data_IF_772187886075
#
_entry.id   IF_772187886075
#
_cell.length_a   1.000
_cell.length_b   1.000
_cell.length_c   1.000
_cell.angle_alpha   90.00
_cell.angle_beta   90.00
_cell.angle_gamma   90.00
#
_symmetry.space_group_name_H-M   'P 1'
#
loop_
_entity.id
_entity.type
_entity.pdbx_description
1 polymer ?
#
# COMPACT_ATOMS: atom_id res chain seq x y z
N UNK A 1 6.91 28.45 2.00
CA UNK A 1 6.90 27.72 2.84
C UNK A 1 5.06 27.07 2.75
N UNK A 2 4.52 27.59 2.94
CA UNK A 2 2.73 27.72 2.50
C UNK A 2 2.88 26.82 1.06
N UNK A 3 3.39 27.28 0.23
CA UNK A 3 3.22 26.81 -1.42
C UNK A 3 3.29 25.30 -1.02
N UNK A 4 4.80 25.10 -0.33
CA UNK A 4 5.26 23.81 -0.44
C UNK A 4 4.18 22.66 0.62
N UNK A 5 3.73 23.75 1.97
CA UNK A 5 2.60 22.55 2.32
C UNK A 5 1.48 22.47 1.71
N UNK A 6 1.03 23.45 0.98
CA UNK A 6 -0.11 23.31 -0.04
C UNK A 6 0.21 22.50 -1.09
N UNK A 7 1.56 22.32 -1.65
CA UNK A 7 1.55 21.28 -3.23
C UNK A 7 1.68 19.75 -2.35
N UNK A 8 2.23 19.55 -1.20
CA UNK A 8 2.39 18.60 -0.23
C UNK A 8 1.06 17.34 -0.09
N UNK A 9 0.18 18.31 0.68
CA UNK A 9 -1.12 18.43 0.43
C UNK A 9 -1.96 17.80 -1.00
N UNK A 10 -2.00 18.30 -1.70
CA UNK A 10 -2.38 18.38 -3.03
C UNK A 10 -2.00 17.01 -3.61
N UNK A 11 -0.59 16.39 -3.22
CA UNK A 11 0.32 15.49 -3.89
C UNK A 11 -0.28 14.39 -2.86
N UNK A 12 -0.40 14.20 -1.48
CA UNK A 12 -1.00 13.53 -0.76
C UNK A 12 -2.53 13.12 -1.22
N UNK A 13 -3.11 13.92 -1.61
CA UNK A 13 -4.64 13.86 -1.97
C UNK A 13 -4.81 13.55 -3.62
N UNK A 14 -3.85 13.64 -3.96
CA UNK A 14 -3.79 13.05 -5.24
C UNK A 14 -2.95 11.66 -5.24
N UNK A 15 -2.68 11.35 -4.49
CA UNK A 15 -1.36 9.81 -4.92
C UNK A 15 -2.71 9.23 -5.35
N UNK A 16 -2.45 7.83 -5.75
CA UNK A 16 -2.95 6.95 -6.57
C UNK A 16 -3.17 5.60 -4.92
N UNK A 17 -4.23 5.31 -5.52
CA UNK A 17 -4.42 4.27 -4.52
C UNK A 17 -3.65 2.99 -4.33
N UNK A 18 -3.80 2.96 -3.05
CA UNK A 18 -3.30 1.59 -2.44
C UNK A 18 -3.05 0.22 -3.51
N UNK A 19 -1.74 0.08 -4.04
CA UNK A 19 -1.76 -1.37 -5.01
C UNK A 19 -2.22 -2.04 -4.29
N UNK A 20 -2.95 -3.44 -4.90
CA UNK A 20 -3.07 -5.12 -4.51
C UNK A 20 -1.61 -5.86 -4.81
N UNK A 21 -0.98 -5.10 -5.49
CA UNK A 21 0.14 -5.65 -6.22
C UNK A 21 1.57 -5.65 -5.40
N UNK A 22 1.92 -6.39 -4.64
CA UNK A 22 3.49 -6.37 -3.96
C UNK A 22 4.27 -5.87 -4.14
N UNK A 23 4.45 -5.97 -5.44
CA UNK A 23 6.18 -4.87 -6.25
C UNK A 23 5.55 -3.17 -5.76
N UNK A 24 4.60 -3.38 -6.53
CA UNK A 24 3.70 -1.50 -7.15
C UNK A 24 3.87 -0.97 -5.47
N UNK A 25 3.37 -2.06 -4.49
CA UNK A 25 2.69 -1.42 -3.31
C UNK A 25 4.16 -1.37 -2.94
N UNK A 26 5.05 -1.97 -2.80
CA UNK A 26 6.20 -1.65 -1.78
C UNK A 26 7.12 -0.53 -2.59
N UNK A 27 6.96 -0.02 -4.10
CA UNK A 27 7.75 0.91 -4.48
C UNK A 27 6.57 2.17 -3.71
N UNK A 28 5.49 2.14 -3.74
CA UNK A 28 4.51 3.60 -3.13
C UNK A 28 5.10 3.62 -1.53
N UNK A 29 5.31 2.64 -0.94
CA UNK A 29 5.83 2.45 0.55
C UNK A 29 7.01 3.21 0.49
N UNK A 30 8.10 2.75 -0.31
CA UNK A 30 9.03 3.50 -0.13
C UNK A 30 9.17 5.02 -0.39
N UNK A 31 8.72 5.29 -1.65
CA UNK A 31 8.67 6.84 -2.23
C UNK A 31 7.54 7.63 -1.36
N UNK A 32 6.65 6.95 -0.26
CA UNK A 32 6.11 7.86 0.56
C UNK A 32 7.06 7.61 1.65
N UNK A 33 7.96 6.93 1.93
CA UNK A 33 8.60 7.25 3.21
C UNK A 33 10.02 8.41 2.94
N UNK A 34 10.20 8.79 1.85
CA UNK A 34 11.11 9.83 1.14
C UNK A 34 10.16 10.71 1.61
N UNK A 35 9.37 10.80 0.64
CA UNK A 35 8.37 12.01 0.81
C UNK A 35 8.22 12.23 2.53
N UNK A 36 7.70 11.63 3.46
CA UNK A 36 6.87 11.80 4.78
C UNK A 36 8.64 11.82 5.57
N UNK A 37 9.73 11.56 5.40
CA UNK A 37 10.97 12.59 5.83
C UNK A 37 11.35 13.41 5.06
N UNK A 38 11.48 14.46 4.22
CA UNK A 38 11.27 15.49 3.68
C UNK A 38 10.13 16.33 4.49
N UNK A 39 8.87 16.13 4.32
CA UNK A 39 8.19 16.85 5.15
C UNK A 39 8.34 16.98 6.34
N UNK A 40 8.93 15.85 7.26
CA UNK A 40 9.18 16.34 8.59
C UNK A 40 10.27 16.99 8.54
N UNK A 41 11.34 16.76 7.87
CA UNK A 41 12.24 17.92 7.91
C UNK A 41 11.85 19.61 7.89
N UNK A 42 10.57 19.95 6.90
CA UNK A 42 10.12 21.14 6.68
C UNK A 42 9.36 21.60 7.73
N UNK A 43 8.49 20.42 8.76
CA UNK A 43 7.84 20.94 9.33
C UNK A 43 9.01 21.11 11.10
N UNK A 44 9.64 20.99 10.93
CA UNK A 44 10.74 21.22 11.82
C UNK A 44 11.53 22.27 11.40
N UNK A 45 11.51 22.87 10.26
CA UNK A 45 11.71 24.12 9.99
C UNK A 45 10.83 25.06 10.21
N UNK A 46 9.94 25.20 10.09
CA UNK A 46 8.85 25.86 9.69
C UNK A 46 8.18 26.24 11.44
N UNK A 47 8.72 25.27 12.69
CA UNK A 47 8.57 25.11 14.35
C UNK A 47 9.87 26.19 14.30
N UNK A 48 10.85 26.00 13.52
CA UNK A 48 12.26 27.13 13.86
C UNK A 48 12.02 28.38 13.80
N UNK A 49 11.52 28.20 12.67
CA UNK A 49 11.00 29.95 12.13
C UNK A 49 10.15 30.65 12.74
N UNK A 50 8.86 29.82 13.86
CA UNK A 50 7.80 30.27 14.70
C UNK A 50 8.60 30.50 15.44
N UNK A 51 8.81 29.95 16.41
CA UNK A 51 9.88 30.13 17.45
C UNK A 51 10.63 31.30 17.61
N UNK A 52 12.06 31.40 16.60
CA UNK A 52 11.91 33.41 15.92
C UNK A 52 11.48 33.89 15.95
N UNK A 53 10.29 34.02 15.47
CA UNK A 53 9.61 34.90 14.74
C UNK A 53 8.67 35.21 16.39
N UNK A 54 8.35 34.26 17.09
CA UNK A 54 7.82 34.97 18.21
C UNK A 54 8.78 35.15 19.28
N UNK A 55 10.32 35.18 19.28
CA UNK A 55 10.51 36.04 20.32
C UNK A 55 11.03 37.07 19.86
N UNK A 56 11.33 37.19 18.35
CA UNK A 56 11.23 39.04 17.86
C UNK A 56 10.22 39.91 18.07
N UNK A 57 9.28 39.02 18.23
CA UNK A 57 7.67 39.95 18.64
C UNK A 57 7.34 40.31 19.53
N UNK A 58 7.97 39.05 20.76
CA UNK A 58 8.24 39.85 22.20
C UNK A 58 8.85 40.59 22.59
N UNK A 59 9.87 41.26 21.99
CA UNK A 59 11.02 42.19 21.33
C UNK A 59 10.40 43.89 21.04
N UNK A 60 9.74 43.56 20.42
CA UNK A 60 8.83 44.95 19.30
C UNK A 60 7.57 44.60 19.97
N UNK A 61 6.84 45.40 20.84
CA UNK A 61 5.74 45.88 21.19
C UNK A 61 4.67 47.11 19.84
N UNK A 62 3.91 46.24 19.05
CA UNK A 62 3.27 46.95 17.75
C UNK A 62 2.12 46.36 17.78
N UNK A 63 1.30 46.59 16.62
CA UNK A 63 0.47 46.10 16.49
C UNK A 63 -0.26 45.74 15.03
N UNK A 64 1.47 45.00 14.35
CA UNK A 64 1.67 44.28 13.28
C UNK A 64 1.67 42.61 14.09
N UNK A 65 2.16 43.14 14.97
CA UNK A 65 2.53 41.55 15.87
C UNK A 65 1.70 40.68 16.06
N UNK A 66 -0.03 40.80 16.24
CA UNK A 66 -0.69 40.18 16.50
C UNK A 66 -1.12 39.62 14.84
N UNK A 67 -1.43 39.98 13.69
CA UNK A 67 -1.41 39.85 12.08
C UNK A 67 -0.41 38.55 11.86
N UNK A 68 0.82 39.11 12.71
CA UNK A 68 1.96 37.96 12.09
C UNK A 68 1.50 37.09 13.13
N UNK A 69 1.55 36.89 14.26
CA UNK A 69 1.05 35.72 15.07
C UNK A 69 0.35 34.99 14.02
N UNK A 70 -1.05 35.46 14.06
CA UNK A 70 -2.27 34.77 13.25
C UNK A 70 -1.52 33.86 12.20
N UNK A 71 -0.94 34.81 10.92
CA UNK A 71 -0.47 34.20 10.29
C UNK A 71 0.80 32.62 10.38
N UNK A 72 1.15 32.94 11.75
CA UNK A 72 2.55 31.68 11.89
C UNK A 72 1.19 30.24 12.92
N UNK A 73 0.26 30.80 12.97
CA UNK A 73 -0.54 29.56 14.39
C UNK A 73 -0.91 29.04 12.49
N UNK A 74 -1.23 29.74 11.46
CA UNK A 74 -1.92 28.93 10.32
C UNK A 74 -1.27 28.63 9.37
N UNK A 75 0.20 28.60 9.44
CA UNK A 75 1.29 28.19 9.01
C UNK A 75 1.39 26.65 9.98
N UNK A 76 1.37 26.88 11.15
CA UNK A 76 1.73 25.77 11.92
C UNK A 76 0.09 24.68 11.83
N UNK A 77 -0.94 24.89 11.88
CA UNK A 77 -2.29 23.67 11.65
C UNK A 77 -2.09 23.55 10.47
N UNK A 78 -1.70 23.91 9.43
CA UNK A 78 -1.69 23.19 8.20
C UNK A 78 -0.35 22.46 7.87
N UNK A 79 0.92 22.77 8.63
CA UNK A 79 1.80 21.56 8.64
C UNK A 79 1.35 20.59 9.73
N UNK A 80 1.42 20.43 10.54
CA UNK A 80 0.26 19.35 10.83
C UNK A 80 -0.85 18.49 10.81
N UNK A 81 -1.58 19.80 9.80
CA UNK A 81 -2.90 18.55 8.79
C UNK A 81 -1.98 17.60 7.84
N UNK A 82 -0.96 18.53 7.31
CA UNK A 82 -0.14 17.82 6.32
C UNK A 82 0.88 16.67 6.32
N UNK A 83 1.37 16.95 7.93
CA UNK A 83 1.68 15.49 8.42
C UNK A 83 0.98 14.80 9.13
N UNK A 84 0.18 14.86 9.60
CA UNK A 84 -1.18 13.65 9.75
C UNK A 84 -1.47 12.83 8.78
N UNK A 85 -2.17 13.72 8.01
CA UNK A 85 -2.59 13.02 6.30
C UNK A 85 -1.31 11.97 5.91
N UNK A 86 0.16 12.54 6.05
CA UNK A 86 1.46 11.83 5.06
C UNK A 86 1.45 10.27 6.57
N UNK A 87 0.82 10.59 7.74
CA UNK A 87 1.20 9.53 8.54
C UNK A 87 -0.07 8.78 8.53
N UNK A 88 -0.97 8.75 8.45
CA UNK A 88 -2.36 8.29 8.11
C UNK A 88 -2.26 7.33 6.38
N UNK A 89 -1.80 8.06 5.55
CA UNK A 89 -1.31 7.21 3.99
C UNK A 89 0.00 6.31 4.49
N UNK A 90 0.79 6.60 5.32
CA UNK A 90 2.07 5.57 5.93
C UNK A 90 1.45 4.57 6.22
N UNK A 91 0.38 4.95 7.33
CA UNK A 91 0.23 3.69 7.80
C UNK A 91 -0.37 2.55 7.10
N UNK A 92 -1.51 3.41 6.45
CA UNK A 92 -2.14 2.20 5.45
C UNK A 92 -0.88 1.61 4.20
N UNK A 93 -0.22 2.25 3.93
CA UNK A 93 0.76 1.65 2.87
C UNK A 93 1.31 0.01 3.67
N UNK A 94 1.61 0.59 5.03
CA UNK A 94 2.69 -0.35 6.21
C UNK A 94 1.32 -1.45 6.51
N UNK A 95 -0.04 -1.53 6.62
CA UNK A 95 -0.93 -2.09 6.44
C UNK A 95 -1.25 -2.74 5.73
N UNK A 96 -1.15 -2.20 4.11
CA UNK A 96 -1.80 -3.48 3.20
C UNK A 96 -0.51 -3.81 2.65
N UNK A 97 0.40 -3.66 2.79
CA UNK A 97 1.65 -4.72 2.45
C UNK A 97 1.73 -6.22 2.50
N UNK A 98 1.89 -6.49 3.82
CA UNK A 98 1.98 -7.61 4.39
C UNK A 98 0.92 -8.71 3.51
N UNK A 99 -0.60 -7.71 3.76
CA UNK A 99 -2.01 -8.44 3.04
C UNK A 99 -1.79 -8.63 1.60
N UNK A 100 -1.14 -7.81 1.04
CA UNK A 100 -0.92 -7.82 -0.92
C UNK A 100 -0.15 -9.06 -0.77
N UNK A 101 0.91 -9.32 -0.23
CA UNK A 101 2.00 -10.52 -0.10
C UNK A 101 1.03 -11.74 0.16
N UNK A 102 0.26 -12.10 1.60
CA UNK A 102 -0.04 -12.79 1.73
C UNK A 102 -1.20 -13.44 0.81
N UNK A 103 -1.75 -12.66 0.21
CA UNK A 103 -2.56 -12.63 -1.16
C UNK A 103 -2.37 -13.11 -2.30
N UNK A 104 -1.32 -12.84 -2.45
CA UNK A 104 -0.36 -13.46 -3.66
C UNK A 104 0.45 -14.48 -3.64
N UNK A 105 0.72 -14.98 -2.31
CA UNK A 105 0.96 -15.94 -2.23
C UNK A 105 0.06 -17.52 -1.97
N UNK A 106 -1.07 -17.02 -1.20
CA UNK A 106 -2.16 -17.78 -0.98
C UNK A 106 -3.02 -18.22 -2.88
N UNK A 107 -2.89 -17.37 -3.79
CA UNK A 107 -3.29 -17.30 -4.68
C UNK A 107 -2.49 -17.89 -5.80
N UNK A 108 -1.52 -18.09 -5.55
CA UNK A 108 -0.35 -18.52 -6.12
C UNK A 108 -0.18 -20.35 -6.12
N UNK A 109 -0.69 -20.49 -4.71
CA UNK A 109 -0.67 -22.09 -4.04
C UNK A 109 -1.55 -23.03 -4.45
N UNK A 110 -3.05 -21.78 -4.28
CA UNK A 110 -4.39 -22.39 -4.85
C UNK A 110 -4.76 -22.69 -6.18
N UNK A 111 -3.83 -21.69 -7.13
CA UNK A 111 -3.41 -21.92 -8.79
C UNK A 111 -2.72 -23.48 -9.16
N UNK A 112 -1.79 -23.16 -8.29
CA UNK A 112 -0.54 -24.81 -8.69
C UNK A 112 -1.67 -25.71 -8.08
N UNK A 113 -2.20 -25.66 -7.27
CA UNK A 113 -2.94 -26.91 -6.52
C UNK A 113 -4.06 -27.59 -7.61
N UNK A 114 -4.84 -26.46 -8.02
CA UNK A 114 -5.96 -26.37 -9.58
C UNK A 114 -4.98 -27.04 -10.33
N UNK A 115 -3.82 -26.80 -10.99
CA UNK A 115 -3.12 -27.13 -12.08
C UNK A 115 -2.85 -28.56 -11.90
N UNK A 116 -2.13 -28.80 -10.80
CA UNK A 116 -1.99 -30.70 -10.56
C UNK A 116 -3.42 -31.13 -10.08
N UNK A 117 -4.32 -30.77 -10.03
CA UNK A 117 -5.92 -31.37 -10.07
C UNK A 117 -6.37 -31.65 -11.40
N UNK A 118 -6.52 -30.90 -12.35
CA UNK A 118 -6.13 -30.87 -13.41
C UNK A 118 -5.34 -31.74 -14.25
N UNK A 119 -4.01 -31.85 -13.85
CA UNK A 119 -3.18 -32.85 -14.70
C UNK A 119 -3.52 -34.00 -14.46
N UNK A 120 -3.83 -34.45 -13.06
CA UNK A 120 -4.27 -35.58 -12.36
C UNK A 120 -5.72 -36.17 -13.11
N UNK A 121 -6.18 -35.31 -13.26
CA UNK A 121 -7.92 -35.81 -13.94
C UNK A 121 -7.21 -36.38 -15.47
N UNK A 122 -7.51 -35.57 -16.23
CA UNK A 122 -6.00 -35.75 -17.92
C UNK A 122 -5.79 -37.32 -17.61
N UNK A 123 -5.00 -37.36 -16.46
CA UNK A 123 -3.72 -38.11 -16.30
C UNK A 123 -4.86 -39.87 -15.93
N UNK A 124 -5.92 -39.77 -15.12
CA UNK A 124 -6.76 -40.71 -14.80
C UNK A 124 -7.68 -41.11 -16.15
N UNK A 125 -7.26 -40.45 -17.34
CA UNK A 125 -8.28 -40.59 -18.09
C UNK A 125 -9.75 -41.08 -18.76
N UNK A 126 -10.41 -40.89 -19.75
CA UNK A 126 -12.11 -41.44 -19.12
C UNK A 126 -12.37 -43.14 -18.93
N UNK A 127 -13.28 -43.21 -18.16
CA UNK A 127 -13.44 -44.64 -17.39
C UNK A 127 -13.59 -45.44 -18.69
N UNK A 128 -14.23 -44.98 -19.63
CA UNK A 128 -14.54 -45.82 -20.64
C UNK A 128 -13.19 -46.57 -21.49
N UNK A 129 -11.69 -46.54 -21.26
CA UNK A 129 -10.51 -47.34 -21.93
C UNK A 129 -10.83 -48.53 -20.76
N UNK A 130 -11.08 -48.45 -19.56
CA UNK A 130 -11.08 -49.05 -18.52
C UNK A 130 -12.20 -50.39 -18.76
N UNK A 131 -13.37 -49.82 -19.31
CA UNK A 131 -14.44 -50.49 -19.32
C UNK A 131 -14.00 -51.92 -20.93
N UNK A 132 -13.47 -51.08 -21.66
CA UNK A 132 -13.14 -52.17 -22.73
C UNK A 132 -11.93 -53.40 -22.99
N UNK A 133 -11.03 -52.90 -21.54
CA UNK A 133 -10.45 -53.57 -20.98
C UNK A 133 -11.18 -54.85 -20.42
N UNK A 134 -11.93 -54.10 -19.51
CA UNK A 134 -12.62 -55.15 -18.50
C UNK A 134 -13.32 -56.10 -19.28
N UNK A 135 -13.89 -55.43 -20.13
CA UNK A 135 -14.81 -56.59 -21.07
C UNK A 135 -14.09 -57.52 -21.62
N UNK A 136 -12.64 -57.44 -22.23
CA UNK A 136 -11.90 -58.44 -23.14
C UNK A 136 -11.40 -59.24 -22.27
N UNK A 137 -11.00 -58.70 -20.68
CA UNK A 137 -10.60 -59.74 -19.84
C UNK A 137 -11.61 -61.09 -19.53
N UNK A 138 -12.89 -60.39 -19.36
CA UNK A 138 -14.09 -61.28 -19.18
C UNK A 138 -14.28 -61.89 -20.28
N UNK A 139 -14.15 -61.97 -21.19
CA UNK A 139 -14.74 -62.78 -22.63
C UNK A 139 -13.79 -63.78 -22.63
N UNK A 140 -12.03 -63.34 -22.64
CA UNK A 140 -11.33 -64.86 -22.74
C UNK A 140 -11.24 -65.53 -22.01
N UNK A 141 -12.27 -65.56 -20.25
CA UNK A 141 -12.51 -65.49 -19.73
C UNK A 141 -13.58 -67.15 -19.88
N UNK A 142 -14.45 -66.50 -20.36
CA UNK A 142 -15.49 -67.35 -20.99
C UNK A 142 -15.37 -68.19 -22.09
N UNK A 143 -14.30 -67.90 -22.57
CA UNK A 143 -14.04 -68.91 -24.06
C UNK A 143 -12.83 -70.13 -23.52
N UNK A 144 -12.41 -70.18 -22.32
CA UNK A 144 -11.95 -71.18 -21.62
C UNK A 144 -12.52 -72.18 -20.89
N UNK A 145 -13.87 -72.23 -20.54
CA UNK A 145 -14.86 -73.00 -20.06
C UNK A 145 -15.65 -74.18 -20.90
#
# INVERSE_FOLDING_TARGET
MLKYLDKAENEINTAESISIDPETLSIQLREHKIFDTDLKGKRNAVKDIIDKCTHMLRETANSQSDEIKFRLDTITQQADLVCQLSADRLHQLEAALPLATHYGENQTEVCAWLDEMEAELVAQGEPGLNLEQVKKQHDNLKVQN
#
